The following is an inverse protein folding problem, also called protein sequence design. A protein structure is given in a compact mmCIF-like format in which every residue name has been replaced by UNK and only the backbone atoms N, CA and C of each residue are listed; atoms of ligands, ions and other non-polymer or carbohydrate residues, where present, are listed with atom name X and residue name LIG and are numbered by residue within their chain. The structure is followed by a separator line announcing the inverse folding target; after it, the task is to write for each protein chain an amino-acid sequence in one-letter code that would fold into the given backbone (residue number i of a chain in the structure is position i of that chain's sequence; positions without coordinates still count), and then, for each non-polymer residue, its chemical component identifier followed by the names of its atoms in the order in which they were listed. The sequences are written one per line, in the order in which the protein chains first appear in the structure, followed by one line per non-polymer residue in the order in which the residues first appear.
data_IF_644177363566
#
_entry.id   IF_644177363566
#
_cell.length_a   1.000
_cell.length_b   1.000
_cell.length_c   1.000
_cell.angle_alpha   90.00
_cell.angle_beta   90.00
_cell.angle_gamma   90.00
#
_symmetry.space_group_name_H-M   'P 1'
#
loop_
_entity.id
_entity.type
_entity.pdbx_description
1 polymer ?
#
# COMPACT_ATOMS: atom_id res chain seq x y z
N UNK A 1 -50.75 -8.78 -16.08
CA UNK A 1 -50.30 -8.57 -17.45
C UNK A 1 -49.49 -7.64 -17.37
N UNK A 2 -48.23 -7.30 -16.73
CA UNK A 2 -47.45 -6.39 -16.61
C UNK A 2 -45.94 -6.80 -16.38
N UNK A 3 -45.55 -7.76 -16.90
CA UNK A 3 -44.36 -8.15 -16.90
C UNK A 3 -43.04 -8.99 -17.60
N UNK A 4 -43.51 -7.94 -18.63
CA UNK A 4 -42.66 -8.37 -20.16
C UNK A 4 -42.52 -7.00 -20.71
N UNK A 5 -41.53 -6.04 -20.09
CA UNK A 5 -40.92 -5.33 -20.62
C UNK A 5 -39.92 -4.67 -19.67
N UNK A 6 -39.21 -5.21 -18.98
CA UNK A 6 -37.74 -5.37 -18.46
C UNK A 6 -36.96 -6.25 -19.00
N UNK A 7 -37.26 -6.92 -20.00
CA UNK A 7 -35.94 -8.03 -20.90
C UNK A 7 -35.40 -7.62 -21.59
N UNK A 8 -35.17 -6.32 -22.02
CA UNK A 8 -34.50 -6.00 -23.02
C UNK A 8 -33.27 -4.94 -23.25
N UNK A 9 -32.87 -4.63 -21.63
CA UNK A 9 -32.03 -3.44 -21.63
C UNK A 9 -30.77 -4.59 -21.10
N UNK A 10 -30.43 -5.79 -21.35
CA UNK A 10 -29.02 -5.89 -20.50
C UNK A 10 -28.58 -6.95 -22.17
N UNK A 11 -29.02 -6.37 -22.87
CA UNK A 11 -27.84 -6.99 -24.12
C UNK A 11 -26.77 -6.53 -23.66
N UNK A 12 -25.64 -7.53 -22.98
CA UNK A 12 -24.46 -7.78 -22.81
C UNK A 12 -23.52 -7.56 -24.16
N UNK A 13 -22.97 -6.13 -24.44
CA UNK A 13 -22.23 -6.15 -25.93
C UNK A 13 -21.67 -7.33 -26.16
N UNK A 14 -22.04 -8.26 -27.13
CA UNK A 14 -21.47 -9.27 -27.80
C UNK A 14 -19.83 -8.84 -27.69
N UNK A 15 -18.62 -9.54 -26.74
CA UNK A 15 -17.78 -9.28 -26.90
C UNK A 15 -16.96 -10.20 -27.92
N UNK A 16 -16.02 -9.90 -28.40
CA UNK A 16 -15.90 -10.94 -30.05
C UNK A 16 -15.31 -12.13 -29.35
N UNK A 17 -16.51 -13.03 -29.23
CA UNK A 17 -16.42 -14.32 -29.12
C UNK A 17 -15.24 -15.15 -30.07
N UNK A 18 -14.44 -15.24 -29.47
CA UNK A 18 -12.98 -16.28 -30.31
C UNK A 18 -11.68 -15.17 -30.54
N UNK A 19 -11.71 -14.10 -30.07
CA UNK A 19 -10.08 -13.29 -29.52
C UNK A 19 -9.39 -14.28 -28.77
N UNK A 20 -7.80 -14.33 -29.45
CA UNK A 20 -7.06 -14.62 -28.72
C UNK A 20 -7.25 -13.94 -27.06
N UNK A 21 -7.17 -13.00 -26.90
CA UNK A 21 -7.38 -12.33 -25.53
C UNK A 21 -8.67 -12.82 -24.62
N UNK A 22 -10.19 -13.62 -25.09
CA UNK A 22 -11.17 -13.95 -24.52
C UNK A 22 -10.44 -15.11 -24.63
N UNK A 23 -9.91 -16.05 -25.29
CA UNK A 23 -9.56 -17.66 -24.57
C UNK A 23 -8.45 -17.55 -23.55
N UNK A 24 -7.86 -16.58 -23.49
CA UNK A 24 -6.41 -16.53 -22.10
C UNK A 24 -7.46 -16.15 -21.28
N UNK A 25 -7.91 -14.85 -21.05
CA UNK A 25 -8.53 -14.35 -19.73
C UNK A 25 -10.20 -15.10 -19.26
N UNK A 26 -10.88 -15.43 -20.29
CA UNK A 26 -12.38 -16.17 -20.07
C UNK A 26 -13.00 -15.07 -20.15
N UNK A 27 -12.85 -13.58 -21.21
CA UNK A 27 -14.03 -13.12 -20.43
C UNK A 27 -15.46 -13.10 -21.24
N UNK A 28 -15.48 -13.94 -21.53
CA UNK A 28 -16.96 -14.53 -22.06
C UNK A 28 -17.37 -15.43 -20.99
N UNK A 29 -16.77 -16.62 -20.22
CA UNK A 29 -17.23 -17.16 -19.22
C UNK A 29 -17.72 -16.17 -17.94
N UNK A 30 -16.65 -15.70 -17.52
CA UNK A 30 -16.74 -13.98 -16.67
C UNK A 30 -18.18 -12.91 -16.79
N UNK A 31 -18.81 -12.83 -17.98
CA UNK A 31 -19.68 -12.44 -18.52
C UNK A 31 -19.14 -10.56 -18.57
N UNK A 32 -17.98 -10.41 -18.90
CA UNK A 32 -17.25 -9.12 -18.90
C UNK A 32 -17.05 -8.86 -19.86
N UNK A 33 -16.34 -7.29 -20.35
CA UNK A 33 -15.66 -7.22 -21.98
C UNK A 33 -14.16 -6.82 -21.10
N UNK A 34 -13.48 -6.42 -22.85
CA UNK A 34 -12.25 -5.85 -22.40
C UNK A 34 -11.70 -4.45 -21.96
N UNK A 35 -12.99 -3.52 -22.29
CA UNK A 35 -12.95 -2.48 -21.82
C UNK A 35 -13.53 -2.36 -20.28
N UNK A 36 -14.37 -3.29 -19.67
CA UNK A 36 -14.51 -3.17 -18.50
C UNK A 36 -13.82 -3.81 -17.80
N UNK A 37 -13.09 -4.66 -17.70
CA UNK A 37 -11.56 -5.44 -17.27
C UNK A 37 -10.43 -4.17 -17.22
N UNK A 38 -10.23 -3.92 -18.66
CA UNK A 38 -9.72 -2.10 -18.18
C UNK A 38 -9.94 -1.35 -17.33
N UNK A 39 -11.11 -0.96 -16.81
CA UNK A 39 -11.64 0.00 -16.44
C UNK A 39 -11.43 -0.28 -15.00
N UNK A 40 -12.12 -1.37 -14.77
CA UNK A 40 -11.66 -2.02 -13.33
C UNK A 40 -10.37 -1.77 -13.31
N UNK A 41 -9.19 -2.23 -13.62
CA UNK A 41 -7.65 -2.18 -13.10
C UNK A 41 -7.48 -0.92 -13.48
N UNK A 42 -7.35 0.05 -13.93
CA UNK A 42 -7.21 1.52 -13.83
C UNK A 42 -7.90 2.14 -12.32
N UNK A 43 -9.13 1.93 -12.24
CA UNK A 43 -9.68 1.78 -10.96
C UNK A 43 -9.09 1.39 -9.94
N UNK A 44 -8.49 0.65 -10.08
CA UNK A 44 -7.76 -0.48 -8.61
C UNK A 44 -6.86 -0.04 -8.56
N UNK A 45 -6.07 0.71 -9.76
CA UNK A 45 -4.49 1.01 -9.98
C UNK A 45 -5.06 2.66 -9.21
N UNK A 46 -5.64 3.33 -9.41
CA UNK A 46 -5.84 4.73 -9.40
C UNK A 46 -6.19 4.77 -7.81
N UNK A 47 -6.81 4.38 -7.01
CA UNK A 47 -6.91 4.15 -5.98
C UNK A 47 -5.69 3.66 -5.06
N UNK A 48 -4.49 2.68 -5.57
CA UNK A 48 -3.60 1.90 -4.77
C UNK A 48 -2.15 3.03 -5.23
N UNK A 49 -2.31 3.70 -5.93
CA UNK A 49 -0.93 4.25 -6.94
C UNK A 49 -0.29 5.20 -5.68
N UNK A 50 -0.95 6.04 -4.67
CA UNK A 50 -0.77 6.31 -3.48
C UNK A 50 0.45 5.58 -2.95
N UNK A 51 0.43 4.37 -2.96
CA UNK A 51 1.12 3.70 -1.70
C UNK A 51 2.64 3.63 -2.22
N UNK A 52 2.92 3.92 -3.61
CA UNK A 52 4.32 3.86 -4.36
C UNK A 52 4.87 5.15 -3.83
N UNK A 53 3.96 6.11 -3.17
CA UNK A 53 4.84 7.53 -2.85
C UNK A 53 4.88 7.37 -0.98
N UNK A 54 3.75 6.67 -0.35
CA UNK A 54 3.75 6.64 0.74
C UNK A 54 4.52 5.31 1.70
N UNK A 55 4.39 4.55 0.84
CA UNK A 55 5.60 3.08 1.06
C UNK A 55 6.88 3.10 1.35
N UNK A 56 7.60 4.03 0.54
CA UNK A 56 8.90 4.42 0.58
C UNK A 56 9.33 5.19 1.78
N UNK A 57 8.02 6.02 2.39
CA UNK A 57 8.04 7.21 3.50
C UNK A 57 8.41 6.30 5.01
N UNK A 58 7.32 5.33 4.98
CA UNK A 58 7.51 4.46 6.33
C UNK A 58 8.87 3.48 5.93
N UNK A 59 9.07 3.03 5.46
CA UNK A 59 10.48 2.31 4.70
C UNK A 59 12.20 3.21 5.37
N UNK A 60 11.56 4.64 4.89
CA UNK A 60 12.55 5.67 5.24
C UNK A 60 12.93 5.87 7.11
N UNK A 61 11.53 6.08 7.54
CA UNK A 61 11.90 6.19 9.16
C UNK A 61 12.18 5.30 9.61
N UNK A 62 11.71 3.92 9.04
CA UNK A 62 12.78 2.63 9.63
C UNK A 62 14.34 2.34 9.41
N UNK A 63 14.56 3.91 8.63
CA UNK A 63 16.34 3.47 7.86
C UNK A 63 16.54 3.14 6.77
N UNK A 64 15.98 2.55 6.40
CA UNK A 64 16.18 2.19 5.20
C UNK A 64 16.01 3.24 3.73
N UNK A 65 16.88 3.53 3.08
CA UNK A 65 17.10 4.68 1.70
C UNK A 65 15.70 4.52 1.08
N UNK A 66 15.21 5.35 1.17
CA UNK A 66 13.82 6.02 0.27
C UNK A 66 13.81 5.40 -1.17
N UNK A 67 14.94 5.71 -1.84
CA UNK A 67 15.19 5.34 -3.82
C UNK A 67 15.06 4.02 -3.31
N UNK A 68 15.63 3.05 -2.48
CA UNK A 68 15.75 1.75 -2.72
C UNK A 68 14.55 1.19 -1.85
N UNK A 69 13.60 1.78 -0.98
CA UNK A 69 12.42 1.40 -1.02
C UNK A 69 11.03 1.81 -2.12
N UNK A 70 11.92 2.95 -2.16
CA UNK A 70 10.54 3.08 -3.92
C UNK A 70 10.89 2.05 -4.90
N UNK A 71 11.93 1.94 -5.64
CA UNK A 71 12.15 0.88 -6.54
C UNK A 71 11.77 -0.86 -6.36
N UNK A 72 12.11 -1.22 -4.76
CA UNK A 72 11.77 -2.13 -4.24
C UNK A 72 9.90 -2.55 -3.86
N UNK A 73 9.10 -1.29 -3.78
CA UNK A 73 8.04 -0.89 -3.33
C UNK A 73 6.88 -0.99 -5.05
N UNK A 74 7.58 -0.42 -6.02
CA UNK A 74 7.06 -0.38 -7.62
C UNK A 74 7.62 -1.79 -8.20
N UNK A 75 9.12 -2.82 -7.98
CA UNK A 75 8.88 -3.89 -8.29
C UNK A 75 8.02 -5.03 -7.97
N UNK A 76 7.85 -5.23 -6.32
CA UNK A 76 7.16 -5.92 -5.55
C UNK A 76 5.30 -5.61 -5.67
N UNK A 77 5.27 -4.41 -6.32
CA UNK A 77 3.75 -4.36 -6.76
C UNK A 77 3.55 -4.57 -8.46
N UNK A 78 4.32 -4.64 -9.16
CA UNK A 78 4.15 -4.26 -10.50
C UNK A 78 4.05 -6.03 -10.25
N UNK A 79 5.17 -6.57 -10.05
CA UNK A 79 5.36 -8.19 -9.96
C UNK A 79 4.26 -9.53 -9.30
N UNK A 80 3.51 -8.76 -7.93
CA UNK A 80 2.47 -8.86 -7.40
C UNK A 80 1.32 -8.83 -8.37
N UNK A 81 1.07 -7.50 -9.15
CA UNK A 81 0.25 -7.52 -10.04
C UNK A 81 -0.07 -8.34 -11.30
N UNK A 82 1.19 -8.16 -11.66
CA UNK A 82 1.03 -9.24 -12.98
C UNK A 82 1.42 -10.43 -13.25
N UNK A 83 1.10 -10.94 -12.00
CA UNK A 83 0.99 -12.41 -11.46
C UNK A 83 -0.71 -12.86 -10.94
N UNK A 84 -0.97 -11.51 -10.43
CA UNK A 84 -2.34 -11.43 -10.17
C UNK A 84 -3.58 -11.40 -11.49
N UNK A 85 -3.10 -10.92 -12.54
CA UNK A 85 -3.80 -10.56 -13.66
C UNK A 85 -3.24 -11.65 -14.90
N UNK A 86 -2.48 -12.12 -14.13
CA UNK A 86 -1.74 -13.00 -15.56
C UNK A 86 -2.16 -14.19 -15.16
N UNK A 87 -1.75 -14.55 -13.78
CA UNK A 87 -2.45 -16.33 -13.44
C UNK A 87 -3.99 -16.27 -13.18
N UNK A 88 -3.55 -15.29 -11.94
CA UNK A 88 -5.40 -15.62 -11.43
C UNK A 88 -6.39 -14.95 -12.15
N UNK A 89 -6.07 -14.07 -13.34
CA UNK A 89 -6.70 -13.15 -14.30
C UNK A 89 -7.81 -12.47 -13.70
N UNK A 90 -7.64 -11.54 -12.80
CA UNK A 90 -8.53 -11.34 -12.13
C UNK A 90 -7.72 -9.98 -12.13
N UNK A 91 -8.72 -8.45 -12.50
CA UNK A 91 -8.19 -7.03 -12.64
C UNK A 91 -8.08 -6.22 -11.74
N UNK A 92 -7.48 -6.96 -10.31
CA UNK A 92 -7.09 -6.11 -9.16
C UNK A 92 -5.68 -6.06 -8.63
N UNK A 93 -5.27 -4.86 -8.70
CA UNK A 93 -3.91 -4.65 -8.41
C UNK A 93 -3.39 -4.90 -7.08
N UNK A 94 -2.58 -5.51 -6.74
CA UNK A 94 -1.97 -5.77 -5.50
C UNK A 94 -0.68 -5.13 -5.14
N UNK A 95 -0.85 -4.44 -3.69
CA UNK A 95 0.39 -3.53 -3.47
C UNK A 95 0.55 -3.99 -1.92
N UNK A 96 1.79 -3.89 -1.39
CA UNK A 96 1.57 -3.89 0.16
C UNK A 96 0.63 -3.32 1.29
N UNK A 97 0.65 -4.11 2.47
CA UNK A 97 -0.43 -3.57 3.14
C UNK A 97 0.15 -2.34 4.32
N UNK A 98 -0.60 -1.31 4.26
CA UNK A 98 0.07 -0.35 4.61
C UNK A 98 0.01 -0.28 6.30
N UNK A 99 -0.64 -1.09 7.31
CA UNK A 99 -0.85 -1.29 8.41
C UNK A 99 0.20 -1.89 8.72
N UNK A 100 0.57 -2.78 8.57
CA UNK A 100 2.10 -3.67 8.29
C UNK A 100 3.23 -3.29 7.96
N UNK A 101 3.27 -2.08 7.16
CA UNK A 101 4.51 -1.30 6.89
C UNK A 101 4.87 -0.77 7.95
N UNK A 102 3.57 0.46 8.59
CA UNK A 102 3.61 1.39 9.40
C UNK A 102 3.96 0.39 10.74
N UNK A 103 3.26 -0.65 11.03
CA UNK A 103 4.14 -1.46 12.27
C UNK A 103 5.26 -2.19 12.18
N UNK A 104 5.82 -2.52 10.77
CA UNK A 104 7.04 -2.66 10.76
C UNK A 104 8.24 -1.66 10.55
N UNK A 105 7.91 -0.52 10.22
CA UNK A 105 8.49 0.94 10.73
C UNK A 105 8.99 1.32 12.09
N UNK A 106 7.02 1.59 12.78
CA UNK A 106 7.20 2.28 14.31
C UNK A 106 6.79 1.15 15.40
N UNK A 107 6.42 -0.07 15.08
CA UNK A 107 6.58 -1.36 16.10
C UNK A 107 7.65 -1.89 16.48
N UNK A 108 8.51 -2.49 15.13
CA UNK A 108 9.80 -3.03 15.16
C UNK A 108 10.58 -2.42 15.26
N UNK A 109 10.78 -1.66 13.99
CA UNK A 109 12.26 -0.53 14.12
C UNK A 109 12.37 0.55 15.33
N UNK A 110 11.84 1.07 15.43
CA UNK A 110 11.65 2.10 16.52
C UNK A 110 11.22 1.87 17.70
N UNK A 111 10.15 0.73 17.94
CA UNK A 111 9.85 1.02 18.60
C UNK A 111 10.31 -0.40 19.90
N UNK A 112 10.99 -1.38 19.38
CA UNK A 112 11.45 -2.24 19.73
C UNK A 112 13.38 -2.27 19.57
N UNK A 113 13.74 -1.37 19.05
CA UNK A 113 15.35 -1.01 18.60
C UNK A 113 15.67 -2.04 17.68
N UNK A 114 15.46 -2.74 16.58
CA UNK A 114 15.60 -3.56 15.83
C UNK A 114 16.33 -2.95 15.24
N UNK A 115 17.29 -3.39 13.95
CA UNK A 115 17.99 -2.97 13.13
C UNK A 115 16.76 -3.37 12.22
N UNK A 116 16.80 -2.55 11.01
CA UNK A 116 15.80 -2.72 9.86
C UNK A 116 16.26 -4.05 9.13
N UNK A 117 17.69 -4.47 9.05
CA UNK A 117 18.23 -5.67 8.61
C UNK A 117 17.44 -6.84 9.43
N UNK A 118 17.16 -6.98 10.58
CA UNK A 118 16.89 -8.11 11.32
C UNK A 118 15.51 -7.84 11.30
N UNK A 119 14.83 -6.60 11.44
CA UNK A 119 13.01 -6.96 11.17
C UNK A 119 13.04 -7.50 9.42
N UNK A 120 13.58 -7.48 8.31
CA UNK A 120 13.47 -7.42 7.23
C UNK A 120 13.58 -9.13 6.76
N UNK A 121 14.57 -9.89 7.87
CA UNK A 121 15.00 -11.24 7.79
C UNK A 121 13.73 -11.55 8.64
N UNK A 122 13.09 -11.26 9.65
CA UNK A 122 11.74 -11.69 10.37
C UNK A 122 10.70 -11.47 9.57
N UNK A 123 10.36 -10.68 8.69
CA UNK A 123 8.89 -10.59 7.66
C UNK A 123 9.79 -11.51 6.55
N UNK A 124 10.89 -12.01 5.83
CA UNK A 124 10.99 -12.83 5.50
C UNK A 124 10.80 -13.89 5.01
N UNK A 125 10.91 -14.35 6.92
CA UNK A 125 10.66 -15.98 7.49
C UNK A 125 9.38 -16.47 7.55
N UNK A 126 9.16 -15.10 8.39
CA UNK A 126 7.31 -14.80 8.29
C UNK A 126 6.71 -15.20 6.93
N UNK A 127 7.15 -14.43 5.50
CA UNK A 127 6.37 -14.78 4.71
C UNK A 127 6.73 -16.08 4.33
N UNK A 128 8.00 -17.15 4.03
CA UNK A 128 7.97 -18.26 3.80
C UNK A 128 7.14 -19.09 4.71
N UNK A 129 7.10 -18.91 5.62
CA UNK A 129 6.12 -19.60 7.00
C UNK A 129 4.75 -19.05 6.52
N UNK A 130 4.10 -18.19 6.07
CA UNK A 130 3.04 -17.79 5.57
C UNK A 130 2.63 -18.78 4.17
N UNK A 131 3.31 -18.73 3.69
CA UNK A 131 3.71 -18.93 1.79
C UNK A 131 3.39 -20.81 1.90
N UNK A 132 4.08 -21.49 2.88
CA UNK A 132 4.35 -23.07 3.22
C UNK A 132 2.38 -23.21 3.81
N UNK A 133 1.93 -22.08 4.86
CA UNK A 133 0.82 -22.44 5.48
C UNK A 133 -0.34 -22.22 4.42
N UNK A 134 0.27 -20.79 3.39
CA UNK A 134 -1.32 -20.85 2.49
C UNK A 134 -1.20 -21.97 1.57
N UNK A 135 -0.42 -22.79 0.97
CA UNK A 135 -0.21 -24.45 0.30
C UNK A 135 -1.13 -25.49 1.29
N UNK A 136 -1.22 -25.20 2.35
CA UNK A 136 -2.04 -26.43 3.37
C UNK A 136 -3.09 -26.01 3.01
N UNK A 137 -4.36 -27.23 3.41
CA UNK A 137 -5.50 -27.00 3.94
C UNK A 137 -5.92 -26.14 5.02
N UNK A 138 -4.76 -26.37 6.22
CA UNK A 138 -4.90 -25.57 7.43
C UNK A 138 -5.44 -23.99 7.25
N UNK A 139 -4.95 -23.29 6.34
CA UNK A 139 -5.31 -21.62 6.12
C UNK A 139 -6.89 -21.49 5.99
N UNK A 140 -7.62 -22.57 5.38
CA UNK A 140 -8.71 -22.48 5.40
C UNK A 140 -9.78 -22.68 6.71
N UNK A 141 -9.11 -23.56 7.78
CA UNK A 141 -9.32 -24.07 9.02
C UNK A 141 -9.22 -23.09 9.72
N UNK A 142 -8.13 -21.91 9.54
CA UNK A 142 -7.85 -20.87 10.72
C UNK A 142 -8.64 -20.01 10.52
N UNK A 143 -8.66 -19.48 9.63
CA UNK A 143 -9.86 -18.72 8.60
C UNK A 143 -11.22 -18.74 9.57
N UNK A 144 -11.46 -19.72 9.18
CA UNK A 144 -12.82 -21.14 9.73
C UNK A 144 -13.20 -20.47 11.52
N UNK A 145 -11.63 -20.77 11.88
CA UNK A 145 -11.40 -20.82 13.25
C UNK A 145 -12.02 -19.45 13.93
N UNK A 146 -11.25 -18.30 13.53
CA UNK A 146 -11.26 -16.83 13.90
C UNK A 146 -12.57 -16.35 13.85
N UNK A 147 -12.85 -16.21 15.49
CA UNK A 147 -14.70 -15.38 15.52
C UNK A 147 -14.75 -13.85 14.53
N UNK A 148 -16.15 -13.50 14.15
CA UNK A 148 -16.40 -12.25 13.13
C UNK A 148 -15.76 -11.39 14.14
N UNK A 149 -16.08 -11.41 15.38
CA UNK A 149 -15.84 -10.10 16.25
C UNK A 149 -14.10 -9.71 16.57
N UNK A 150 -13.46 -11.09 16.65
CA UNK A 150 -12.07 -10.95 16.77
C UNK A 150 -11.41 -9.69 15.16
N UNK A 151 -11.72 -10.73 13.99
CA UNK A 151 -11.51 -10.31 12.81
C UNK A 151 -11.77 -8.38 12.58
N UNK A 152 -13.16 -7.71 13.57
CA UNK A 152 -13.49 -6.79 13.66
C UNK A 152 -12.71 -5.77 14.33
N UNK A 153 -11.90 -6.62 15.56
CA UNK A 153 -11.41 -5.73 16.61
C UNK A 153 -10.05 -5.38 15.84
N UNK A 154 -9.60 -6.98 15.13
CA UNK A 154 -8.27 -6.49 14.39
C UNK A 154 -8.24 -5.24 13.05
N UNK A 155 -9.28 -5.47 12.73
CA UNK A 155 -9.13 -3.85 11.37
C UNK A 155 -9.54 -2.82 12.12
N UNK A 156 -10.60 -2.78 13.35
CA UNK A 156 -10.68 -1.43 13.56
C UNK A 156 -9.37 -1.33 14.53
N UNK A 157 -8.62 -2.12 15.36
CA UNK A 157 -7.30 -1.95 15.88
C UNK A 157 -6.24 -1.20 14.76
N UNK A 158 -6.45 -1.84 13.87
CA UNK A 158 -5.19 -1.19 12.70
C UNK A 158 -5.87 -0.07 12.32
N UNK A 159 -6.88 0.02 11.84
CA UNK A 159 -7.35 1.32 12.05
C UNK A 159 -6.87 2.46 12.68
N UNK A 160 -7.36 2.63 13.59
CA UNK A 160 -6.85 3.45 15.14
C UNK A 160 -5.44 3.77 14.91
N UNK A 161 -4.70 2.62 14.57
CA UNK A 161 -3.01 2.84 14.80
C UNK A 161 -2.49 3.52 13.77
N UNK A 162 -3.14 3.65 12.62
CA UNK A 162 -2.74 4.15 11.24
C UNK A 162 -3.73 5.62 11.46
N UNK A 163 -4.62 6.08 11.78
CA UNK A 163 -4.94 7.55 12.38
C UNK A 163 -4.07 7.96 13.41
N UNK A 164 -3.42 7.42 14.30
CA UNK A 164 -2.47 7.55 15.15
C UNK A 164 -1.46 8.21 14.65
N UNK A 165 -0.66 7.60 13.84
CA UNK A 165 0.22 7.76 13.09
C UNK A 165 0.02 9.02 12.31
N UNK A 166 -1.19 8.81 11.76
CA UNK A 166 -1.88 9.97 10.74
C UNK A 166 -1.75 11.58 11.50
N UNK A 167 -2.36 11.75 12.32
CA UNK A 167 -2.21 12.53 13.45
C UNK A 167 -0.86 13.09 13.82
N UNK A 168 -0.02 12.13 14.04
CA UNK A 168 1.36 12.04 14.71
C UNK A 168 2.07 12.90 12.96
N UNK A 169 2.06 12.41 12.20
CA UNK A 169 2.58 13.21 10.88
C UNK A 169 2.05 14.45 10.42
N UNK A 170 0.57 14.69 10.97
CA UNK A 170 0.04 16.39 10.36
C UNK A 170 0.39 17.21 11.26
N UNK A 171 1.25 16.87 12.82
CA UNK A 171 1.31 17.46 13.99
C UNK A 171 0.49 17.90 15.16
N UNK A 172 -0.21 17.22 14.70
CA UNK A 172 -1.71 17.19 15.87
C UNK A 172 -1.60 16.70 16.90
N UNK A 173 -1.00 15.74 17.30
CA UNK A 173 -0.43 15.03 18.54
C UNK A 173 1.03 14.88 18.57
N UNK A 174 1.83 15.64 19.08
CA UNK A 174 3.05 15.58 19.57
C UNK A 174 3.96 14.62 20.70
N UNK A 175 4.99 14.20 20.57
CA UNK A 175 5.48 13.83 21.68
C UNK A 175 5.55 14.62 22.83
N UNK A 176 5.45 14.02 24.36
CA UNK A 176 5.28 15.27 25.49
C UNK A 176 6.71 14.25 26.60
N UNK A 177 7.27 14.48 27.44
CA UNK A 177 7.54 14.02 27.75
C UNK A 177 7.20 13.26 29.44
N UNK A 178 6.27 14.26 29.96
CA UNK A 178 5.65 14.33 31.13
C UNK A 178 3.74 13.57 30.85
N UNK A 179 3.23 13.68 29.89
CA UNK A 179 2.42 13.07 29.29
C UNK A 179 1.98 12.16 28.22
N UNK A 180 3.10 11.66 27.56
CA UNK A 180 3.61 11.04 26.20
C UNK A 180 2.72 11.96 25.08
N UNK A 181 1.66 12.16 25.02
CA UNK A 181 1.09 12.98 24.04
C UNK A 181 0.39 14.38 24.52
N UNK A 182 0.43 15.60 23.73
CA UNK A 182 0.30 16.57 23.80
C UNK A 182 -0.39 17.34 22.59
N UNK A 183 -1.17 17.88 22.07
CA UNK A 183 -1.81 18.86 20.90
C UNK A 183 -0.58 19.36 20.62
N UNK A 184 -0.58 19.31 19.60
CA UNK A 184 0.72 20.55 18.65
C UNK A 184 0.12 21.66 18.73
N UNK A 185 0.68 22.59 18.23
CA UNK A 185 0.46 23.78 17.29
C UNK A 185 -0.30 23.62 16.60
N UNK A 186 -1.91 23.86 16.93
CA UNK A 186 -3.15 24.11 15.78
C UNK A 186 -3.15 25.43 15.08
N UNK A 187 -2.32 26.48 15.40
CA UNK A 187 -2.14 27.84 13.73
C UNK A 187 -1.15 27.49 13.18
N UNK A 188 -0.58 26.20 12.98
CA UNK A 188 0.94 26.06 11.53
C UNK A 188 -0.33 25.80 11.02
N UNK A 189 0.41 26.87 9.78
CA UNK A 189 -0.02 26.19 8.22
C UNK A 189 -0.02 24.46 7.68
N UNK A 190 0.80 24.05 8.05
CA UNK A 190 1.29 22.43 7.78
C UNK A 190 -0.02 21.80 7.85
N UNK A 191 -0.41 22.05 9.35
CA UNK A 191 -1.62 21.57 9.83
C UNK A 191 -2.77 21.65 9.36
N UNK A 192 -3.13 22.95 9.54
CA UNK A 192 -4.35 23.42 8.87
C UNK A 192 -4.64 23.32 7.09
N UNK A 193 -3.20 22.89 6.48
CA UNK A 193 -3.42 22.57 5.20
C UNK A 193 -3.48 21.04 5.09
N UNK A 194 -3.17 20.30 6.49
CA UNK A 194 -3.48 18.78 6.24
C UNK A 194 -5.13 18.39 6.67
N UNK A 195 -5.16 19.44 7.45
CA UNK A 195 -6.90 19.06 7.93
C UNK A 195 -7.37 19.79 6.72
N UNK A 196 -7.27 20.57 5.98
CA UNK A 196 -8.45 21.14 4.83
C UNK A 196 -8.21 19.52 4.10
N UNK A 197 -7.09 19.26 3.65
CA UNK A 197 -6.74 18.26 2.91
C UNK A 197 -7.62 16.82 3.33
N UNK A 198 -7.71 16.42 4.60
CA UNK A 198 -8.38 15.54 5.17
C UNK A 198 -9.87 15.63 5.14
N UNK A 199 -10.19 17.17 4.84
CA UNK A 199 -11.71 17.14 5.01
C UNK A 199 -11.71 17.27 3.14
N UNK A 200 -11.09 17.70 2.56
CA UNK A 200 -11.32 17.07 0.83
C UNK A 200 -11.67 15.98 0.13
N UNK A 201 -10.17 14.69 0.58
CA UNK A 201 -10.91 13.41 0.95
C UNK A 201 -11.82 13.13 1.06
N UNK A 202 -12.40 13.37 2.26
CA UNK A 202 -13.73 12.67 3.28
C UNK A 202 -14.61 13.01 1.90
N UNK A 203 -14.72 14.30 1.47
CA UNK A 203 -15.92 14.74 0.54
C UNK A 203 -15.68 14.39 -0.53
N UNK A 204 -14.74 13.67 -1.24
CA UNK A 204 -14.18 13.10 -2.51
C UNK A 204 -15.09 12.07 -2.72
N UNK A 205 -14.26 11.16 -1.17
CA UNK A 205 -14.77 9.65 -0.79
C UNK A 205 -16.36 9.70 -0.90
N UNK A 206 -16.92 10.12 -0.32
CA UNK A 206 -18.50 10.34 -0.27
C UNK A 206 -19.06 10.57 -1.16
N UNK A 207 -18.81 11.59 -2.19
CA UNK A 207 -19.06 11.70 -3.63
C UNK A 207 -18.88 10.48 -4.62
N UNK A 208 -18.11 9.30 -4.12
CA UNK A 208 -17.66 8.23 -5.07
C UNK A 208 -16.39 8.28 -5.85
N UNK A 209 -16.03 9.67 -5.85
CA UNK A 209 -14.93 9.85 -6.67
C UNK A 209 -13.77 8.82 -6.87
N UNK A 210 -13.86 7.69 -7.85
CA UNK A 210 -12.73 7.00 -7.87
C UNK A 210 -11.18 8.10 -8.31
N UNK A 211 -10.15 7.34 -7.06
CA UNK A 211 -9.26 8.11 -6.74
C UNK A 211 -8.86 9.38 -6.56
N UNK A 212 -10.43 9.47 -5.21
CA UNK A 212 -10.22 10.88 -4.93
C UNK A 212 -8.72 11.15 -3.65
N UNK A 213 -8.13 10.00 -3.13
CA UNK A 213 -6.95 10.21 -2.48
C UNK A 213 -6.05 10.43 -3.21
N UNK A 214 -5.56 9.90 -4.20
CA UNK A 214 -4.66 10.88 -5.34
C UNK A 214 -4.56 11.49 -5.87
N UNK A 215 -5.83 12.69 -5.65
CA UNK A 215 -6.14 13.62 -6.56
C UNK A 215 -5.84 14.76 -5.24
N UNK A 216 -6.21 14.58 -4.00
CA UNK A 216 -6.25 15.04 -3.12
C UNK A 216 -4.99 14.75 -2.36
N UNK A 217 -4.19 14.17 -2.91
CA UNK A 217 -2.59 13.63 -2.18
C UNK A 217 -1.40 15.11 -3.14
N UNK A 218 -1.91 14.91 -4.49
CA UNK A 218 -1.60 15.47 -5.92
C UNK A 218 -1.76 17.14 -5.19
N UNK A 219 -3.34 17.39 -4.94
CA UNK A 219 -3.50 18.89 -4.96
C UNK A 219 -2.75 19.59 -3.67
N UNK A 220 -2.76 18.76 -2.42
CA UNK A 220 -1.79 19.07 -1.84
C UNK A 220 -0.65 19.41 -2.26
N UNK A 221 0.06 18.36 -2.57
CA UNK A 221 1.54 18.59 -2.82
C UNK A 221 1.81 19.72 -3.73
N UNK A 222 1.19 19.78 -4.55
CA UNK A 222 0.83 21.33 -5.69
C UNK A 222 1.02 22.71 -4.62
N UNK A 223 -0.24 22.59 -3.56
CA UNK A 223 -0.53 23.61 -2.98
C UNK A 223 0.71 24.01 -2.06
N UNK A 224 1.02 22.83 -1.56
CA UNK A 224 2.46 22.66 -0.35
C UNK A 224 3.38 23.72 -1.03
N UNK A 225 3.64 23.16 -2.23
CA UNK A 225 5.08 23.58 -3.26
C UNK A 225 4.56 25.00 -3.81
N UNK A 226 3.95 25.53 -3.87
CA UNK A 226 3.52 26.93 -4.01
C UNK A 226 3.40 27.56 -2.90
N UNK A 227 3.15 27.63 -2.07
CA UNK A 227 3.00 28.13 -0.44
C UNK A 227 4.55 28.15 0.09
N UNK A 228 5.20 26.93 -0.48
CA UNK A 228 7.20 27.09 -0.07
C UNK A 228 6.82 26.32 1.10
N UNK A 229 5.48 25.38 2.16
CA UNK A 229 5.50 25.15 2.70
C UNK A 229 6.24 23.51 2.21
N UNK A 230 6.09 22.81 1.07
CA UNK A 230 7.21 21.81 0.87
C UNK A 230 7.86 22.31 -0.29
N UNK A 231 9.41 21.65 -0.20
CA UNK A 231 10.48 21.29 -0.81
C UNK A 231 10.48 20.62 -2.00
N UNK A 232 10.45 21.43 -3.72
CA UNK A 232 10.47 20.11 -4.56
C UNK A 232 11.59 19.57 -5.09
N UNK A 233 11.88 18.18 -4.49
CA UNK A 233 12.99 18.04 -5.16
C UNK A 233 13.37 17.09 -6.16
N UNK A 234 12.28 17.74 -7.39
CA UNK A 234 12.31 17.00 -8.69
C UNK A 234 11.63 15.66 -8.78
N UNK A 235 11.01 15.47 -10.50
CA UNK A 235 10.57 14.43 -10.65
C UNK A 235 11.03 12.89 -11.03
N UNK A 236 12.40 13.28 -11.30
CA UNK A 236 12.82 12.16 -11.23
C UNK A 236 14.82 12.35 -10.95
N UNK A 237 14.74 11.13 -10.10
CA UNK A 237 16.21 11.06 -10.26
C UNK A 237 16.74 9.96 -11.25
N UNK A 238 18.18 9.82 -11.12
CA UNK A 238 19.12 8.99 -12.07
C UNK A 238 18.90 7.71 -11.00
N UNK A 239 18.11 6.41 -11.69
CA UNK A 239 17.60 4.90 -10.66
C UNK A 239 19.28 5.04 -10.14
N UNK A 240 19.43 4.65 -8.57
CA UNK A 240 20.27 4.41 -7.80
C UNK A 240 21.26 3.10 -8.59
N UNK A 241 22.53 3.22 -8.52
CA UNK A 241 22.89 2.22 -9.47
C UNK A 241 23.21 1.03 -8.23
N UNK A 242 22.89 1.43 -7.05
CA UNK A 242 22.87 0.46 -6.04
C UNK A 242 21.39 -0.31 -5.42
N UNK A 243 20.87 -0.59 -6.49
CA UNK A 243 19.91 -1.80 -6.75
C UNK A 243 20.00 -3.02 -6.46
N UNK A 244 21.42 -2.98 -7.07
CA UNK A 244 21.38 -4.22 -6.61
C UNK A 244 22.44 -4.72 -5.59
N UNK A 245 23.13 -3.80 -4.83
CA UNK A 245 23.27 -3.83 -3.12
C UNK A 245 22.10 -4.21 -2.50
N UNK A 246 21.03 -3.68 -2.62
CA UNK A 246 19.95 -3.84 -1.70
C UNK A 246 19.60 -5.68 -1.89
N UNK A 247 19.73 -6.40 -2.69
CA UNK A 247 19.61 -8.07 -3.10
C UNK A 247 20.50 -8.75 -2.80
N UNK A 248 21.58 -8.04 -3.18
CA UNK A 248 22.96 -9.03 -2.43
C UNK A 248 23.62 -8.48 -1.16
N UNK A 249 22.87 -7.43 -0.45
CA UNK A 249 23.52 -7.13 1.02
C UNK A 249 23.06 -8.26 1.93
N UNK A 250 22.42 -9.37 1.46
CA UNK A 250 22.32 -10.53 3.03
C UNK A 250 24.32 -11.25 2.75
N UNK A 251 24.72 -11.20 1.65
CA UNK A 251 25.79 -11.64 1.50
C UNK A 251 26.99 -11.08 2.07
N UNK A 252 26.60 -9.92 2.39
CA UNK A 252 27.99 -9.04 2.83
C UNK A 252 27.99 -8.98 4.20
N UNK A 253 26.60 -8.96 4.77
CA UNK A 253 26.51 -8.86 6.49
C UNK A 253 27.18 -10.12 7.00
N UNK A 254 27.45 -11.14 6.07
CA UNK A 254 27.95 -12.23 6.72
C UNK A 254 29.32 -12.63 6.68
N UNK A 255 29.86 -11.79 5.91
CA UNK A 255 31.34 -11.58 5.70
C UNK A 255 31.95 -10.58 6.51
N UNK A 256 31.28 -9.55 6.96
CA UNK A 256 31.73 -8.73 8.02
C UNK A 256 32.16 -9.70 9.53
N UNK A 257 31.06 -10.20 10.10
CA UNK A 257 31.46 -10.95 11.28
C UNK A 257 32.86 -11.69 11.31
N UNK A 258 32.88 -12.27 9.89
CA UNK A 258 34.28 -12.91 9.73
C UNK A 258 35.59 -12.25 10.04
N UNK A 259 35.69 -11.00 10.11
CA UNK A 259 36.97 -10.15 10.04
C UNK A 259 36.86 -9.20 11.46
N UNK A 260 35.69 -9.53 12.44
CA UNK A 260 36.19 -9.18 13.51
C UNK A 260 36.73 -9.77 14.78
N UNK A 261 36.89 -11.22 14.38
CA UNK A 261 37.33 -11.97 15.24
C UNK A 261 39.04 -12.99 15.25
N UNK A 262 39.28 -11.87 14.46
CA UNK A 262 41.12 -12.09 14.15
C UNK A 262 41.35 -10.39 14.32
N UNK A 263 41.13 -9.92 15.68
CA UNK A 263 42.41 -8.61 15.92
C UNK A 263 42.60 -8.68 17.48
#
# INVERSE_FOLDING_TARGET
QRQMCIRDSQAAPRAARGSTMDRFFGLSEANTTIRREILAGRSTFLTMSFIVAVNPMFLQDAGIPFEAGFVATVLATGLGTAIMGLWAKWPVAVAPGMGLNAYFAYGLVLGQQFSWQQALTAVFIASVLFLLFSLSRLRSWLIGAIPAALRTGITAGIGLFLAMIGLQAMGLVVDDPDTLLKLGDVGSPQLLLALAGLLVMAGLEARGIRGGILITILGLSLIGWATGLAEFGGIASAPPVRVYRCLLYTSDAADERSSVDLG
#
